data_IF_822549939892
#
_entry.id   IF_822549939892
#
_cell.length_a   1.000
_cell.length_b   1.000
_cell.length_c   1.000
_cell.angle_alpha   90.00
_cell.angle_beta   90.00
_cell.angle_gamma   90.00
#
_symmetry.space_group_name_H-M   'P 1'
#
loop_
_entity.id
_entity.type
_entity.pdbx_description
1 polymer ?
#
# COMPACT_ATOMS: atom_id res chain seq x y z
N UNK A 1 -3.34 5.50 -0.34
CA UNK A 1 -3.32 4.50 -1.68
C UNK A 1 -3.96 3.96 -2.46
N UNK A 2 -4.16 4.13 -3.78
CA UNK A 2 -5.55 4.36 -4.72
C UNK A 2 -5.54 3.45 -6.21
N UNK A 3 -6.34 2.64 -6.04
CA UNK A 3 -7.16 1.80 -7.36
C UNK A 3 -7.35 2.51 -8.43
N UNK A 4 -7.02 2.73 -9.17
CA UNK A 4 -7.52 2.86 -10.76
C UNK A 4 -8.10 2.23 -11.19
N UNK A 5 -9.48 2.06 -11.53
CA UNK A 5 -10.33 0.98 -12.23
C UNK A 5 -10.25 1.03 -13.99
N UNK A 6 -10.10 2.47 -14.11
CA UNK A 6 -11.08 2.78 -15.65
C UNK A 6 -10.54 4.69 -15.42
N UNK A 7 -10.41 5.29 -16.52
CA UNK A 7 -10.84 6.53 -16.92
C UNK A 7 -11.31 7.47 -15.67
N UNK A 8 -12.42 7.07 -15.59
CA UNK A 8 -13.39 7.42 -14.68
C UNK A 8 -13.94 7.07 -12.94
N UNK A 9 -13.01 5.61 -12.68
CA UNK A 9 -13.00 5.03 -11.80
C UNK A 9 -11.99 4.91 -11.30
N UNK A 10 -11.95 5.50 -9.68
CA UNK A 10 -10.80 4.58 -8.79
C UNK A 10 -11.57 4.71 -7.23
N UNK A 11 -10.61 3.86 -6.66
CA UNK A 11 -11.73 3.73 -4.97
C UNK A 11 -9.95 3.60 -4.17
N UNK A 12 -9.74 4.77 -3.12
CA UNK A 12 -9.00 4.94 -1.88
C UNK A 12 -9.04 3.61 -1.11
N UNK A 13 -8.20 2.77 -0.82
CA UNK A 13 -8.25 1.37 -0.11
C UNK A 13 -7.65 0.88 1.05
N UNK A 14 -6.63 2.68 1.01
CA UNK A 14 -5.67 2.57 2.59
C UNK A 14 -4.59 3.44 2.83
N UNK A 15 -4.28 3.57 3.70
CA UNK A 15 -3.24 4.88 4.22
C UNK A 15 -2.62 4.70 4.43
N UNK A 16 -1.27 5.29 4.77
CA UNK A 16 0.04 5.01 5.74
C UNK A 16 0.34 6.61 6.41
N UNK A 17 0.25 6.38 7.76
CA UNK A 17 1.53 7.36 8.10
C UNK A 17 3.43 7.58 7.71
N UNK A 18 3.54 8.64 6.99
CA UNK A 18 5.22 7.99 6.85
C UNK A 18 5.97 8.72 7.61
N UNK A 19 6.08 10.21 7.91
CA UNK A 19 6.45 10.98 8.64
C UNK A 19 5.34 12.12 9.26
N UNK A 20 4.75 12.14 10.54
CA UNK A 20 3.89 13.00 10.91
C UNK A 20 4.35 14.36 11.24
N UNK A 21 3.51 15.44 10.68
CA UNK A 21 3.91 16.98 10.69
C UNK A 21 4.78 17.41 9.55
N UNK A 22 5.35 16.52 8.58
CA UNK A 22 6.06 16.86 7.87
C UNK A 22 5.19 16.79 6.24
N UNK A 23 5.49 17.53 5.53
CA UNK A 23 5.18 17.33 3.52
C UNK A 23 6.06 16.11 3.19
N UNK A 24 5.19 15.61 2.31
CA UNK A 24 6.00 14.67 1.49
C UNK A 24 6.36 15.00 -0.16
N UNK A 25 7.52 14.94 -0.04
CA UNK A 25 7.75 15.54 -1.26
C UNK A 25 7.24 14.81 -2.46
N UNK A 26 7.16 15.30 -4.20
CA UNK A 26 6.61 14.89 -5.06
C UNK A 26 7.35 14.07 -6.12
N UNK A 27 8.29 13.69 -5.66
CA UNK A 27 9.53 12.90 -6.16
C UNK A 27 9.12 11.42 -5.43
N UNK A 28 8.55 10.51 -5.90
CA UNK A 28 8.73 9.35 -5.50
C UNK A 28 8.72 8.46 -5.99
N UNK A 29 9.51 7.32 -5.86
CA UNK A 29 10.43 6.17 -6.76
C UNK A 29 10.07 5.19 -6.64
N UNK A 30 9.73 3.78 -7.04
CA UNK A 30 10.16 2.64 -6.47
C UNK A 30 10.63 1.90 -6.42
N UNK A 31 11.59 0.58 -5.84
CA UNK A 31 12.40 0.20 -5.82
C UNK A 31 12.33 -0.83 -7.02
N UNK A 32 13.74 -1.83 -7.43
CA UNK A 32 13.28 -1.95 -8.79
C UNK A 32 12.52 -3.29 -8.82
N UNK A 33 12.10 -3.74 -7.43
CA UNK A 33 10.86 -4.77 -7.84
C UNK A 33 9.74 -4.52 -7.48
N UNK A 34 9.41 -3.20 -7.57
CA UNK A 34 7.71 -2.48 -7.12
C UNK A 34 7.61 -2.92 -5.72
N UNK A 35 8.58 -3.35 -4.90
CA UNK A 35 7.79 -4.01 -3.94
C UNK A 35 7.92 -2.78 -2.60
N UNK A 36 8.88 -1.69 -2.96
CA UNK A 36 8.82 -0.29 -2.24
C UNK A 36 8.67 0.58 -2.65
N UNK A 37 8.14 1.52 -1.89
CA UNK A 37 8.18 2.88 -2.41
C UNK A 37 9.06 4.11 -1.78
N UNK A 38 9.91 4.12 -2.36
CA UNK A 38 10.49 5.55 -1.61
C UNK A 38 10.01 6.85 -1.32
N UNK A 39 9.76 7.12 0.02
CA UNK A 39 9.04 8.20 0.01
C UNK A 39 9.61 9.39 0.86
N UNK A 40 9.73 10.56 0.43
CA UNK A 40 10.81 11.05 0.94
C UNK A 40 10.07 12.82 1.41
N UNK A 41 10.72 13.14 2.42
CA UNK A 41 10.30 14.70 3.67
C UNK A 41 11.40 15.04 3.69
N UNK A 42 11.15 16.41 4.03
CA UNK A 42 12.34 17.80 4.10
C UNK A 42 13.24 16.86 4.40
N UNK A 43 13.78 15.86 5.64
CA UNK A 43 14.82 15.55 6.55
C UNK A 43 14.86 13.56 6.77
N UNK A 44 13.93 13.07 5.84
CA UNK A 44 13.62 11.58 6.45
C UNK A 44 13.60 10.96 4.56
N UNK A 45 14.09 9.76 4.50
CA UNK A 45 13.56 8.95 3.36
C UNK A 45 13.22 7.68 3.88
N UNK A 46 12.10 7.48 3.96
CA UNK A 46 10.96 6.10 4.00
C UNK A 46 10.92 5.01 2.98
N UNK A 47 11.56 3.96 3.31
CA UNK A 47 10.88 2.86 2.48
C UNK A 47 9.47 2.34 2.83
N UNK A 48 8.76 2.48 2.20
CA UNK A 48 7.45 1.88 2.69
C UNK A 48 7.25 0.97 1.68
N UNK A 49 6.63 -0.44 2.35
CA UNK A 49 6.08 -1.52 1.59
C UNK A 49 4.71 -0.73 0.64
N UNK A 50 4.71 -1.41 -0.57
CA UNK A 50 3.33 -1.33 -1.52
C UNK A 50 2.13 -1.98 -0.96
N UNK A 51 2.69 -3.32 -0.24
CA UNK A 51 1.82 -4.06 -0.23
C UNK A 51 1.91 -4.88 1.37
N UNK A 52 1.10 -5.20 2.40
CA UNK A 52 1.47 -6.55 3.22
C UNK A 52 0.24 -6.59 3.86
N UNK A 53 0.23 -8.23 2.97
CA UNK A 53 -1.22 -9.01 3.24
C UNK A 53 -1.16 -9.29 4.46
N UNK A 54 0.46 -9.91 4.90
CA UNK A 54 0.11 -10.88 6.18
C UNK A 54 -0.07 -10.02 7.51
N UNK A 55 -0.34 -8.93 7.15
CA UNK A 55 -1.18 -8.15 8.22
C UNK A 55 -2.93 -8.41 8.60
N UNK A 56 -3.59 -9.26 7.86
CA UNK A 56 -4.35 -9.80 7.84
C UNK A 56 -4.41 -11.31 7.98
N UNK A 57 -5.18 -11.75 9.26
CA UNK A 57 -5.34 -12.92 9.94
C UNK A 57 -6.69 -13.71 9.57
N UNK A 58 -7.51 -13.47 8.86
CA UNK A 58 -8.76 -14.25 8.51
C UNK A 58 -8.94 -13.69 6.83
N UNK A 59 -9.39 -14.84 6.46
CA UNK A 59 -10.04 -14.36 5.09
C UNK A 59 -11.35 -13.28 4.47
N UNK A 60 -11.99 -12.85 5.85
CA UNK A 60 -12.68 -12.03 5.81
C UNK A 60 -12.11 -10.62 5.63
N UNK A 61 -10.87 -10.61 6.63
CA UNK A 61 -10.64 -9.15 6.47
C UNK A 61 -9.57 -8.88 5.53
N UNK A 62 -8.68 -10.07 5.15
CA UNK A 62 -8.11 -9.95 3.90
C UNK A 62 -8.71 -9.14 2.49
N UNK A 63 -9.58 -10.46 2.03
CA UNK A 63 -11.11 -9.96 1.04
C UNK A 63 -11.55 -8.54 1.43
N UNK A 64 -12.19 -8.25 2.67
CA UNK A 64 -12.20 -7.26 3.11
C UNK A 64 -12.34 -5.71 3.06
N UNK A 65 -10.50 -5.92 2.73
CA UNK A 65 -9.84 -4.56 2.72
C UNK A 65 -9.82 -4.25 1.40
N UNK A 66 -10.50 -5.23 0.26
CA UNK A 66 -10.18 -4.65 -0.83
C UNK A 66 -9.02 -3.93 -1.75
N UNK A 67 -7.56 -4.74 -1.08
CA UNK A 67 -6.21 -4.23 -1.28
C UNK A 67 -6.87 -5.14 -2.80
N UNK A 68 -5.58 -4.46 -3.88
CA UNK A 68 -6.03 -5.10 -5.18
C UNK A 68 -4.13 -6.18 -5.19
N UNK A 69 -3.47 -5.82 -4.03
CA UNK A 69 -2.79 -6.84 -3.94
C UNK A 69 -2.93 -7.89 -3.14
N UNK A 70 -3.71 -8.64 -2.33
CA UNK A 70 -3.95 -8.93 -1.23
C UNK A 70 -5.13 -10.23 -1.95
N UNK A 71 -5.22 -11.43 -1.97
CA UNK A 71 -6.08 -12.20 -1.92
C UNK A 71 -5.80 -13.20 -1.12
N UNK A 72 -6.44 -14.26 -0.41
CA UNK A 72 -6.69 -15.55 0.17
C UNK A 72 -6.60 -16.78 0.00
N UNK A 73 -5.45 -17.75 0.27
CA UNK A 73 -5.31 -18.90 -0.35
C UNK A 73 -6.03 -19.22 0.88
N UNK A 74 -6.64 -20.35 0.68
CA UNK A 74 -7.77 -21.09 2.18
C UNK A 74 -6.75 -21.87 2.55
N UNK A 75 -5.93 -22.78 1.98
CA UNK A 75 -5.36 -24.40 1.89
C UNK A 75 -4.36 -23.75 2.88
N UNK A 76 -3.74 -22.44 3.09
CA UNK A 76 -2.52 -22.05 3.71
C UNK A 76 -2.97 -20.97 5.23
N UNK A 77 -4.13 -20.95 5.01
CA UNK A 77 -5.00 -19.63 5.48
C UNK A 77 -4.16 -18.45 5.69
N UNK A 78 -3.66 -17.93 4.74
CA UNK A 78 -2.86 -16.59 4.32
C UNK A 78 -3.34 -16.16 3.42
#
# INVERSE_FOLDING_TARGET
MVVVESSTSALEYGDTPVDAGSLVNADLHFDPKFMHLYVMTERKVSKVKVQDCGQYKTCGDCLGARDPYCGWCSLENK
#
